data_IF_377771761637
#
_entry.id   IF_377771761637
#
_cell.length_a   1.000
_cell.length_b   1.000
_cell.length_c   1.000
_cell.angle_alpha   90.00
_cell.angle_beta   90.00
_cell.angle_gamma   90.00
#
_symmetry.space_group_name_H-M   'P 1'
#
loop_
_entity.id
_entity.type
_entity.pdbx_description
1 polymer ?
#
# COMPACT_ATOMS: atom_id res chain seq x y z
N UNK A 1 -46.21 12.47 -5.74
CA UNK A 1 -45.23 12.41 -6.86
C UNK A 1 -44.09 11.88 -6.79
N UNK A 2 -43.29 11.66 -7.53
CA UNK A 2 -41.63 10.86 -7.70
C UNK A 2 -40.87 11.91 -7.80
N UNK A 3 -39.53 11.87 -6.52
CA UNK A 3 -38.85 12.85 -6.66
C UNK A 3 -37.42 12.16 -7.16
N UNK A 4 -36.50 12.85 -8.05
CA UNK A 4 -35.26 12.28 -8.69
C UNK A 4 -34.35 12.26 -7.61
N UNK A 5 -33.50 11.19 -7.21
CA UNK A 5 -32.20 11.18 -6.21
C UNK A 5 -31.06 11.28 -7.30
N UNK A 6 -30.57 12.70 -7.21
CA UNK A 6 -29.41 12.98 -7.85
C UNK A 6 -28.20 13.06 -7.01
N UNK A 7 -26.95 12.93 -7.87
CA UNK A 7 -25.56 13.36 -7.28
C UNK A 7 -25.62 14.52 -7.30
N UNK A 8 -25.70 14.97 -5.60
CA UNK A 8 -24.88 16.43 -5.28
C UNK A 8 -23.92 17.11 -6.22
N UNK A 9 -23.60 18.11 -5.74
CA UNK A 9 -22.62 18.95 -5.81
C UNK A 9 -21.30 18.93 -4.98
N UNK A 10 -20.29 18.27 -5.37
CA UNK A 10 -19.19 17.10 -4.50
C UNK A 10 -18.20 18.01 -4.30
N UNK A 11 -18.14 19.52 -4.96
CA UNK A 11 -17.01 20.60 -4.44
C UNK A 11 -16.21 20.95 -5.98
N UNK A 12 -15.36 22.12 -5.39
CA UNK A 12 -15.15 23.18 -6.38
C UNK A 12 -14.00 21.64 -7.60
N UNK A 13 -13.65 20.97 -7.33
CA UNK A 13 -12.93 19.78 -8.55
C UNK A 13 -13.32 18.59 -8.53
N UNK A 14 -14.11 18.07 -8.22
CA UNK A 14 -15.00 16.43 -8.07
C UNK A 14 -16.47 16.81 -9.00
N UNK A 15 -15.43 16.26 -10.57
CA UNK A 15 -16.77 16.26 -11.45
C UNK A 15 -17.35 14.75 -11.21
N UNK A 16 -16.71 14.00 -10.61
CA UNK A 16 -17.62 12.26 -10.90
C UNK A 16 -17.71 11.57 -9.00
N UNK A 17 -18.07 10.56 -9.14
CA UNK A 17 -18.13 9.91 -8.00
C UNK A 17 -18.61 8.17 -7.74
N UNK A 18 -18.16 7.61 -7.55
CA UNK A 18 -18.42 5.88 -7.57
C UNK A 18 -19.68 5.74 -6.82
N UNK A 19 -20.45 4.66 -6.54
CA UNK A 19 -21.74 4.32 -5.60
C UNK A 19 -20.89 3.71 -5.04
N UNK A 20 -20.53 3.88 -4.14
CA UNK A 20 -19.84 2.88 -2.63
C UNK A 20 -20.85 1.68 -2.53
N UNK A 21 -22.30 1.87 -1.98
CA UNK A 21 -23.08 0.96 -1.56
C UNK A 21 -24.49 1.49 -1.49
N UNK A 22 -25.63 0.93 -2.23
CA UNK A 22 -26.54 1.35 -1.35
C UNK A 22 -27.25 1.29 -0.10
N UNK A 23 -27.76 1.74 0.94
CA UNK A 23 -28.36 1.68 2.10
C UNK A 23 -29.49 0.97 2.45
N UNK A 24 -30.45 1.23 0.98
CA UNK A 24 -32.03 0.54 1.47
C UNK A 24 -32.09 0.09 -0.23
N UNK A 25 -32.94 -0.87 -0.22
CA UNK A 25 -33.13 -1.90 -1.56
C UNK A 25 -34.52 -0.77 -1.88
N UNK A 26 -34.98 -1.46 -3.37
CA UNK A 26 -35.45 -1.00 -4.02
C UNK A 26 -37.02 -1.29 -3.39
N UNK A 27 -38.17 -0.77 -3.51
CA UNK A 27 -39.01 -1.23 -2.24
C UNK A 27 -39.12 -0.91 -0.87
N UNK A 28 -37.98 -0.11 -0.20
CA UNK A 28 -37.27 0.05 0.58
C UNK A 28 -38.37 1.17 0.99
N UNK A 29 -39.17 1.67 2.47
CA UNK A 29 -39.35 2.73 2.80
C UNK A 29 -38.42 3.76 2.94
N UNK A 30 -38.38 5.06 2.97
CA UNK A 30 -37.54 6.10 3.44
C UNK A 30 -37.84 6.95 3.78
N UNK A 31 -37.46 8.22 4.82
CA UNK A 31 -37.89 8.95 5.60
C UNK A 31 -36.96 10.38 4.65
N UNK A 32 -37.85 11.45 4.99
CA UNK A 32 -36.80 12.72 4.60
C UNK A 32 -35.72 12.87 5.33
N UNK A 33 -34.43 13.40 4.28
CA UNK A 33 -33.17 13.68 5.20
C UNK A 33 -32.15 12.11 5.37
N UNK A 34 -33.01 10.86 5.03
CA UNK A 34 -32.51 9.61 5.63
C UNK A 34 -31.16 9.41 4.83
N UNK A 35 -29.95 8.63 4.93
CA UNK A 35 -29.20 8.70 4.01
C UNK A 35 -29.56 7.10 3.44
N UNK A 36 -29.86 6.88 2.22
CA UNK A 36 -29.75 5.70 1.11
C UNK A 36 -29.06 5.36 0.38
N UNK A 37 -27.74 6.47 0.01
CA UNK A 37 -26.94 5.65 -0.89
C UNK A 37 -25.60 6.20 -0.46
N UNK A 38 -24.31 5.86 -0.34
CA UNK A 38 -23.15 6.04 -0.18
C UNK A 38 -22.14 6.21 -1.67
N UNK A 39 -21.65 7.28 -1.93
CA UNK A 39 -20.74 7.88 -2.96
C UNK A 39 -19.37 8.33 -2.41
N UNK A 40 -18.29 7.29 -3.26
CA UNK A 40 -16.99 7.35 -3.12
C UNK A 40 -16.64 8.24 -3.83
N UNK A 41 -16.07 9.05 -3.69
CA UNK A 41 -15.07 10.20 -4.13
C UNK A 41 -13.63 9.70 -3.87
N UNK A 42 -12.64 10.80 -4.77
CA UNK A 42 -11.19 10.77 -4.58
C UNK A 42 -10.54 11.18 -3.79
N UNK A 43 -11.72 11.74 -2.57
CA UNK A 43 -11.26 12.60 -1.26
C UNK A 43 -11.96 11.89 0.04
N UNK A 44 -13.71 11.94 -0.38
CA UNK A 44 -14.34 11.93 0.98
C UNK A 44 -15.25 10.84 0.44
N UNK A 45 -16.13 10.06 1.09
CA UNK A 45 -17.09 8.95 1.10
C UNK A 45 -17.90 9.95 1.43
N UNK A 46 -19.52 9.77 0.41
CA UNK A 46 -20.40 11.33 0.73
C UNK A 46 -21.53 10.52 0.79
N UNK A 47 -22.62 10.61 1.82
CA UNK A 47 -23.87 10.15 1.86
C UNK A 47 -24.66 11.16 1.21
N UNK A 48 -25.69 10.63 0.53
CA UNK A 48 -26.70 10.98 -0.11
C UNK A 48 -27.92 10.80 0.27
N UNK A 49 -29.21 11.60 1.18
CA UNK A 49 -30.03 11.64 2.14
C UNK A 49 -31.67 11.72 0.50
N UNK A 50 -32.61 11.05 0.97
CA UNK A 50 -33.97 10.90 0.69
C UNK A 50 -34.15 12.69 0.42
N UNK A 51 -34.55 12.77 -0.55
CA UNK A 51 -35.23 14.21 -1.17
C UNK A 51 -36.66 14.39 -0.03
N UNK A 52 -37.40 13.37 -0.17
CA UNK A 52 -38.56 12.93 0.05
C UNK A 52 -38.67 11.84 1.45
N UNK A 53 -39.75 11.74 1.84
CA UNK A 53 -40.37 10.74 2.26
C UNK A 53 -41.07 9.87 1.41
N UNK A 54 -40.81 8.78 1.69
CA UNK A 54 -41.46 7.50 0.35
C UNK A 54 -41.45 6.30 0.13
N UNK A 55 -40.99 5.90 -1.03
CA UNK A 55 -40.63 4.04 -1.40
C UNK A 55 -39.48 4.37 -2.29
N UNK A 56 -38.51 3.65 -2.40
CA UNK A 56 -37.41 3.98 -2.95
C UNK A 56 -37.68 3.24 -3.83
N UNK A 57 -38.71 3.92 -5.75
CA UNK A 57 -38.69 2.60 -6.62
C UNK A 57 -38.06 2.18 -7.77
N UNK A 58 -36.98 2.84 -7.65
CA UNK A 58 -35.89 2.67 -9.10
C UNK A 58 -34.60 2.92 -8.35
N UNK A 59 -33.61 2.02 -8.92
CA UNK A 59 -32.37 1.92 -8.71
C UNK A 59 -31.91 2.45 -10.45
N UNK A 60 -31.39 3.07 -10.34
CA UNK A 60 -30.38 3.22 -11.97
C UNK A 60 -29.25 3.21 -11.83
N UNK A 61 -28.65 3.95 -10.35
CA UNK A 61 -27.07 3.54 -10.83
C UNK A 61 -26.68 2.64 -9.79
N UNK A 62 -26.40 1.60 -10.08
CA UNK A 62 -25.56 0.06 -9.39
C UNK A 62 -24.57 0.50 -8.64
N UNK A 63 -24.58 -0.48 -7.80
CA UNK A 63 -22.90 -0.46 -6.88
C UNK A 63 -21.93 -0.38 -7.49
N UNK A 64 -20.85 0.13 -7.16
CA UNK A 64 -19.39 0.51 -8.48
C UNK A 64 -19.84 0.85 -9.43
N UNK A 65 -20.77 1.41 -9.85
CA UNK A 65 -21.02 2.50 -11.19
C UNK A 65 -20.24 3.70 -10.83
N UNK A 66 -19.75 4.13 -11.79
CA UNK A 66 -19.44 5.84 -11.63
C UNK A 66 -20.63 6.66 -12.41
N UNK A 67 -20.53 7.41 -11.33
CA UNK A 67 -21.87 9.03 -12.00
C UNK A 67 -21.29 10.22 -11.86
N UNK A 68 -21.53 10.85 -12.96
CA UNK A 68 -21.05 12.53 -12.88
C UNK A 68 -22.23 13.10 -12.03
N UNK A 69 -21.53 14.58 -11.46
CA UNK A 69 -22.47 15.57 -10.84
C UNK A 69 -23.77 15.63 -10.95
N UNK A 70 -24.79 15.41 -11.01
CA UNK A 70 -26.13 15.41 -11.53
C UNK A 70 -26.54 14.47 -11.93
N UNK A 71 -26.41 13.23 -11.46
CA UNK A 71 -26.68 12.10 -12.69
C UNK A 71 -28.13 11.96 -11.70
N UNK A 72 -28.63 10.87 -12.27
CA UNK A 72 -30.25 10.45 -12.00
C UNK A 72 -29.45 8.92 -10.82
N UNK A 73 -29.44 8.77 -9.54
CA UNK A 73 -28.93 7.41 -8.82
C UNK A 73 -30.12 6.84 -8.85
N UNK A 74 -31.12 7.32 -8.15
CA UNK A 74 -32.49 6.66 -8.26
C UNK A 74 -33.66 7.47 -8.55
N UNK A 75 -35.28 6.99 -8.01
CA UNK A 75 -36.48 7.54 -7.54
C UNK A 75 -37.27 6.80 -6.47
N UNK A 76 -37.62 8.07 -5.59
CA UNK A 76 -38.59 8.12 -4.74
C UNK A 76 -40.20 8.91 -5.05
N UNK A 77 -40.81 7.41 -4.47
CA UNK A 77 -42.29 7.79 -4.84
C UNK A 77 -43.01 7.91 -3.40
N UNK A 78 -43.99 9.10 -3.23
CA UNK A 78 -45.05 8.95 -1.69
C UNK A 78 -45.72 8.00 -1.93
N UNK A 79 -46.07 7.78 -2.92
CA UNK A 79 -47.34 6.79 -2.80
C UNK A 79 -47.14 5.41 -3.61
N UNK A 80 -47.13 4.25 -2.89
CA UNK A 80 -46.89 2.85 -3.38
C UNK A 80 -47.09 2.43 -4.46
N UNK A 81 -47.06 3.01 -5.65
CA UNK A 81 -48.46 2.75 -7.01
C UNK A 81 -46.80 2.33 -7.98
N UNK A 82 -46.66 0.80 -8.20
CA UNK A 82 -45.88 0.27 -9.36
C UNK A 82 -46.31 1.08 -10.45
N UNK A 83 -45.99 1.97 -11.07
CA UNK A 83 -45.87 1.77 -12.53
C UNK A 83 -45.40 1.30 -13.62
N UNK A 84 -45.30 0.34 -13.69
CA UNK A 84 -44.14 0.10 -15.03
C UNK A 84 -44.18 1.09 -15.96
N UNK A 85 -43.17 1.94 -16.27
CA UNK A 85 -42.99 2.64 -17.23
C UNK A 85 -42.34 2.54 -18.71
N UNK A 86 -42.98 2.25 -19.48
CA UNK A 86 -42.12 1.69 -20.98
C UNK A 86 -41.00 2.84 -21.19
N UNK A 87 -40.18 2.15 -21.56
CA UNK A 87 -38.74 1.65 -22.52
C UNK A 87 -38.82 2.95 -23.15
N UNK A 88 -38.77 4.23 -23.74
CA UNK A 88 -38.52 5.02 -24.67
C UNK A 88 -36.87 5.02 -24.69
N UNK A 89 -36.94 4.53 -26.23
CA UNK A 89 -35.88 4.26 -26.91
C UNK A 89 -35.15 5.72 -27.12
N UNK A 90 -34.13 6.09 -26.93
CA UNK A 90 -33.27 7.62 -26.65
C UNK A 90 -32.42 6.89 -28.14
N UNK A 91 -32.72 7.78 -29.14
CA UNK A 91 -31.98 7.58 -30.51
C UNK A 91 -30.79 8.25 -30.34
N UNK A 92 -29.95 8.00 -30.36
CA UNK A 92 -27.91 8.35 -31.10
C UNK A 92 -28.50 9.36 -31.75
N UNK A 93 -27.71 10.23 -31.35
CA UNK A 93 -27.98 11.48 -32.08
C UNK A 93 -26.07 11.88 -32.14
N UNK A 94 -25.84 11.45 -33.70
CA UNK A 94 -24.55 11.46 -34.24
C UNK A 94 -23.97 13.04 -33.88
N UNK A 95 -22.63 13.02 -33.31
CA UNK A 95 -22.23 14.33 -33.73
C UNK A 95 -21.61 14.62 -35.06
N UNK A 96 -22.52 15.88 -35.26
CA UNK A 96 -21.90 16.36 -36.88
C UNK A 96 -20.24 17.06 -36.60
N UNK A 97 -19.43 16.78 -37.35
CA UNK A 97 -18.07 17.35 -37.55
C UNK A 97 -18.00 18.84 -38.23
N UNK A 98 -18.51 19.67 -37.46
CA UNK A 98 -17.61 21.13 -37.61
C UNK A 98 -15.69 21.17 -38.03
N UNK A 99 -15.95 20.85 -39.20
CA UNK A 99 -14.39 21.39 -39.19
C UNK A 99 -13.73 22.91 -38.90
N UNK A 100 -12.55 22.67 -38.83
CA UNK A 100 -11.69 23.88 -38.29
C UNK A 100 -10.43 23.80 -38.78
N UNK A 101 -10.26 24.73 -39.25
CA UNK A 101 -9.18 25.03 -39.94
C UNK A 101 -7.50 24.82 -39.34
N UNK A 102 -6.88 24.01 -39.77
CA UNK A 102 -5.73 24.04 -38.88
C UNK A 102 -4.59 24.75 -39.90
N UNK A 103 -4.13 25.88 -39.42
CA UNK A 103 -2.50 26.73 -40.09
C UNK A 103 -1.73 25.81 -39.97
N UNK A 104 -1.25 25.35 -41.14
CA UNK A 104 0.28 24.92 -41.03
C UNK A 104 1.40 25.54 -40.51
N UNK A 105 2.13 25.49 -39.77
CA UNK A 105 3.57 25.74 -39.37
C UNK A 105 4.39 24.95 -39.72
N UNK A 106 5.03 25.74 -41.19
CA UNK A 106 6.39 24.88 -41.57
C UNK A 106 7.78 25.02 -40.01
N UNK A 107 8.23 24.15 -39.34
CA UNK A 107 9.16 24.25 -39.08
C UNK A 107 10.21 23.20 -39.55
N UNK A 108 11.77 24.31 -39.65
CA UNK A 108 12.64 23.44 -40.55
C UNK A 108 13.30 22.49 -39.49
N UNK A 109 13.28 21.05 -40.48
CA UNK A 109 14.33 20.18 -39.48
C UNK A 109 15.70 20.15 -39.96
N UNK A 110 15.82 20.30 -38.42
CA UNK A 110 17.42 20.61 -38.42
C UNK A 110 18.09 18.71 -37.49
N UNK A 111 18.70 18.42 -38.65
CA UNK A 111 19.44 17.12 -37.66
C UNK A 111 20.34 17.26 -37.15
N UNK A 112 20.54 16.96 -36.02
CA UNK A 112 21.99 16.85 -35.16
C UNK A 112 23.10 16.00 -35.58
N UNK A 113 23.89 16.41 -36.19
CA UNK A 113 25.20 15.88 -35.89
C UNK A 113 25.69 14.77 -35.15
N UNK A 114 26.04 13.27 -35.07
CA UNK A 114 26.64 12.34 -34.29
C UNK A 114 27.80 13.05 -34.23
N UNK A 115 29.02 13.25 -33.24
CA UNK A 115 30.10 13.04 -33.17
C UNK A 115 30.74 11.61 -32.93
N UNK A 116 31.06 10.94 -34.02
CA UNK A 116 32.11 9.75 -33.71
C UNK A 116 33.48 10.26 -33.11
N UNK A 117 33.26 9.85 -31.76
CA UNK A 117 34.64 9.54 -30.81
C UNK A 117 35.04 7.86 -31.38
N UNK A 118 36.17 7.87 -31.90
CA UNK A 118 37.13 6.91 -31.98
C UNK A 118 37.97 6.22 -30.46
N UNK A 119 37.03 4.89 -29.72
CA UNK A 119 37.55 4.19 -28.98
C UNK A 119 38.56 2.71 -29.29
N UNK A 120 39.72 2.45 -29.85
CA UNK A 120 40.18 1.60 -29.56
C UNK A 120 40.91 1.23 -28.49
N UNK A 121 40.39 0.14 -27.77
CA UNK A 121 41.05 -0.99 -27.14
C UNK A 121 40.42 -1.90 -26.58
N UNK A 122 40.63 -3.57 -27.32
CA UNK A 122 40.29 -4.48 -26.20
C UNK A 122 41.09 -4.41 -24.87
N UNK A 123 40.29 -5.16 -24.38
CA UNK A 123 40.12 -5.78 -23.11
C UNK A 123 39.00 -6.75 -23.29
N UNK A 124 39.74 -8.25 -23.31
CA UNK A 124 38.93 -9.68 -23.52
C UNK A 124 39.11 -10.02 -21.76
N UNK A 125 37.90 -9.88 -21.49
CA UNK A 125 37.83 -10.24 -19.74
C UNK A 125 37.05 -12.03 -20.48
N UNK A 126 37.03 -12.93 -19.94
CA UNK A 126 36.57 -14.23 -20.05
C UNK A 126 35.27 -14.32 -18.86
N UNK A 127 34.47 -14.67 -19.20
CA UNK A 127 33.47 -15.31 -18.00
C UNK A 127 33.63 -16.80 -17.56
N UNK A 128 33.96 -16.01 -16.26
CA UNK A 128 34.52 -17.35 -14.88
C UNK A 128 32.84 -17.67 -15.03
N UNK A 129 33.42 -19.06 -15.36
CA UNK A 129 32.78 -20.11 -14.81
C UNK A 129 32.84 -21.41 -13.81
N UNK A 130 31.81 -20.96 -12.93
CA UNK A 130 31.88 -22.18 -11.45
C UNK A 130 31.32 -23.32 -11.78
N UNK A 131 32.18 -24.52 -12.36
CA UNK A 131 32.11 -25.64 -11.76
C UNK A 131 32.44 -26.16 -10.63
N UNK A 132 30.99 -26.55 -10.33
CA UNK A 132 31.13 -27.38 -9.28
C UNK A 132 31.32 -28.93 -9.40
N UNK A 133 32.05 -29.38 -9.12
CA UNK A 133 32.26 -30.78 -9.03
C UNK A 133 32.35 -31.38 -7.88
N UNK A 134 30.64 -31.99 -8.94
CA UNK A 134 29.80 -33.50 -7.89
C UNK A 134 30.85 -34.31 -7.55
N UNK A 135 31.30 -34.81 -7.06
CA UNK A 135 32.33 -35.99 -7.17
C UNK A 135 31.16 -37.52 -6.88
N UNK A 136 31.17 -38.02 -7.41
CA UNK A 136 29.84 -39.11 -7.92
C UNK A 136 31.33 -40.46 -6.86
N UNK A 137 30.43 -41.26 -5.65
CA UNK A 137 30.53 -42.27 -4.71
C UNK A 137 30.52 -43.15 -5.76
N UNK A 138 31.12 -43.99 -6.29
CA UNK A 138 30.81 -45.72 -6.62
C UNK A 138 30.76 -46.80 -5.92
N UNK A 139 29.89 -47.01 -5.66
CA UNK A 139 29.36 -48.33 -4.53
C UNK A 139 29.11 -49.09 -5.62
N UNK A 140 29.73 -50.11 -5.79
CA UNK A 140 29.92 -51.59 -6.09
C UNK A 140 28.68 -52.71 -6.27
N UNK A 141 28.23 -53.24 -7.52
CA UNK A 141 27.79 -54.00 -7.77
C UNK A 141 28.00 -55.36 -7.05
N UNK A 142 27.34 -56.17 -6.81
CA UNK A 142 27.39 -57.38 -6.49
C UNK A 142 25.92 -57.87 -7.26
N UNK A 143 26.69 -58.90 -7.95
CA UNK A 143 25.79 -59.81 -8.56
C UNK A 143 25.34 -61.14 -7.65
N UNK A 144 23.92 -61.50 -8.16
CA UNK A 144 23.50 -62.77 -7.76
C UNK A 144 22.65 -63.36 -8.65
N UNK A 145 22.92 -64.10 -9.28
CA UNK A 145 22.30 -64.88 -10.85
C UNK A 145 21.43 -65.93 -10.33
N UNK A 146 20.51 -65.90 -10.99
CA UNK A 146 19.40 -67.25 -11.14
C UNK A 146 18.69 -67.95 -10.06
N UNK A 147 17.65 -67.99 -10.28
CA UNK A 147 17.42 -69.20 -11.37
C UNK A 147 14.92 -69.04 -11.77
N UNK A 148 14.48 -69.32 -12.79
CA UNK A 148 13.33 -69.65 -13.35
C UNK A 148 13.42 -70.75 -12.72
N UNK A 149 11.59 -71.39 -12.31
CA UNK A 149 10.68 -71.72 -13.71
C UNK A 149 9.30 -70.87 -13.91
N UNK A 150 9.16 -71.59 -14.87
CA UNK A 150 7.77 -70.67 -15.46
C UNK A 150 6.70 -71.85 -14.66
N UNK A 151 5.44 -71.05 -14.56
CA UNK A 151 4.50 -71.97 -14.60
C UNK A 151 2.83 -70.33 -14.57
N UNK A 152 2.43 -70.97 -15.36
CA UNK A 152 0.81 -69.89 -15.93
C UNK A 152 -0.09 -70.11 -14.31
N UNK A 153 -0.28 -69.14 -14.41
CA UNK A 153 -1.60 -69.08 -14.35
C UNK A 153 -2.18 -67.27 -13.33
N UNK A 154 -2.88 -66.72 -14.10
CA UNK A 154 -3.71 -65.34 -14.04
C UNK A 154 -3.93 -65.57 -12.29
N UNK A 155 -2.70 -64.25 -12.27
CA UNK A 155 -2.29 -63.21 -11.31
C UNK A 155 -1.15 -62.13 -11.57
N UNK A 156 -1.74 -61.17 -11.63
CA UNK A 156 -1.25 -59.61 -11.91
C UNK A 156 -0.01 -59.73 -10.70
N UNK A 157 1.08 -59.96 -10.86
CA UNK A 157 1.83 -59.78 -9.63
C UNK A 157 2.25 -58.11 -9.18
N UNK A 158 0.78 -57.56 -8.42
CA UNK A 158 1.16 -56.00 -8.35
C UNK A 158 2.51 -55.71 -7.24
N UNK A 159 3.00 -54.87 -7.68
CA UNK A 159 4.07 -54.57 -6.53
C UNK A 159 3.61 -53.95 -5.04
N UNK A 160 3.66 -54.43 -4.23
CA UNK A 160 3.76 -53.91 -2.76
C UNK A 160 3.42 -52.85 -2.43
N UNK A 161 3.81 -51.94 -3.33
CA UNK A 161 2.88 -50.18 -3.10
C UNK A 161 1.80 -50.50 -3.82
N UNK A 162 1.77 -50.87 -5.15
CA UNK A 162 0.09 -51.00 -5.62
C UNK A 162 -0.94 -51.28 -4.87
N UNK A 163 -0.13 -52.73 -4.64
CA UNK A 163 -1.43 -53.34 -3.45
C UNK A 163 -1.88 -52.47 -2.44
N UNK A 164 -0.78 -51.79 -1.56
CA UNK A 164 -2.02 -51.01 -0.50
C UNK A 164 -2.56 -49.79 -0.86
N UNK A 165 -2.01 -49.11 -2.15
CA UNK A 165 -3.13 -48.20 -2.92
C UNK A 165 -4.42 -48.63 -2.80
N UNK A 166 -4.89 -49.87 -3.66
CA UNK A 166 -5.50 -50.59 -4.12
C UNK A 166 -6.71 -51.26 -3.26
N UNK A 167 -5.80 -51.67 -1.90
CA UNK A 167 -6.66 -52.02 -0.60
C UNK A 167 -7.39 -50.70 0.20
N UNK A 168 -6.36 -49.48 0.56
CA UNK A 168 -6.94 -48.27 0.77
C UNK A 168 -8.24 -48.10 0.14
N UNK A 169 -8.03 -48.01 -0.83
CA UNK A 169 -8.99 -47.18 -1.85
C UNK A 169 -10.12 -48.19 -3.26
N UNK A 170 -10.52 -49.01 -2.24
CA UNK A 170 -10.72 -50.07 -3.04
C UNK A 170 -11.06 -50.28 -4.70
N UNK A 171 -10.16 -49.81 -5.26
CA UNK A 171 -9.63 -49.98 -6.86
C UNK A 171 -9.61 -50.97 -7.06
N UNK A 172 -10.95 -51.71 -7.94
CA UNK A 172 -11.03 -52.79 -8.96
C UNK A 172 -10.01 -53.05 -9.92
N UNK A 173 -9.05 -53.82 -10.15
CA UNK A 173 -7.62 -53.98 -10.80
C UNK A 173 -8.00 -53.95 -12.06
N UNK A 174 -9.38 -55.28 -12.60
CA UNK A 174 -9.30 -55.42 -13.87
C UNK A 174 -9.83 -54.23 -14.28
N UNK A 175 -10.14 -52.99 -14.29
CA UNK A 175 -10.44 -51.76 -14.78
C UNK A 175 -9.63 -50.56 -15.19
N UNK A 176 -7.96 -51.08 -14.63
CA UNK A 176 -7.13 -50.78 -14.67
C UNK A 176 -6.42 -50.70 -15.94
N UNK A 177 -5.79 -50.21 -16.59
CA UNK A 177 -5.10 -50.60 -17.80
C UNK A 177 -3.55 -50.28 -17.30
N UNK A 178 -2.60 -51.21 -17.18
CA UNK A 178 -1.21 -50.94 -16.84
C UNK A 178 -0.54 -50.61 -17.84
N UNK A 179 0.24 -49.43 -16.96
CA UNK A 179 1.48 -48.96 -18.44
C UNK A 179 3.06 -49.35 -18.43
N UNK A 180 3.09 -50.37 -17.35
CA UNK A 180 4.22 -50.85 -16.91
C UNK A 180 4.54 -52.69 -18.17
N UNK A 181 5.79 -52.55 -17.84
CA UNK A 181 6.33 -53.88 -18.76
C UNK A 181 5.57 -55.23 -19.09
N UNK A 182 4.79 -55.48 -19.82
CA UNK A 182 3.89 -56.98 -20.02
C UNK A 182 2.77 -56.46 -19.48
N UNK A 183 1.85 -55.54 -19.39
CA UNK A 183 1.10 -54.96 -18.70
C UNK A 183 0.77 -54.45 -17.32
N UNK A 184 1.95 -54.51 -16.59
CA UNK A 184 1.73 -54.52 -15.32
C UNK A 184 1.56 -52.87 -14.80
N UNK A 185 0.20 -53.21 -13.82
CA UNK A 185 -0.45 -51.89 -13.30
C UNK A 185 0.68 -50.88 -12.38
N UNK A 186 0.98 -49.90 -12.73
CA UNK A 186 2.23 -49.05 -11.87
C UNK A 186 1.45 -48.22 -11.45
N UNK A 187 2.07 -47.82 -9.77
CA UNK A 187 1.27 -46.72 -8.84
C UNK A 187 1.12 -45.40 -9.58
N UNK A 188 2.05 -44.99 -10.88
CA UNK A 188 1.05 -43.74 -11.33
C UNK A 188 -0.07 -43.96 -12.23
N UNK A 189 -0.20 -45.29 -12.64
CA UNK A 189 -1.38 -45.74 -13.04
C UNK A 189 -2.42 -45.36 -12.11
N UNK A 190 -2.56 -45.87 -11.04
CA UNK A 190 -3.19 -45.68 -9.73
C UNK A 190 -3.22 -44.22 -9.50
N UNK A 191 -2.72 -43.50 -9.44
CA UNK A 191 -2.91 -42.07 -9.09
C UNK A 191 -2.92 -41.20 -9.81
N UNK A 192 -3.53 -41.77 -11.88
CA UNK A 192 -3.91 -40.97 -12.23
C UNK A 192 -5.74 -41.12 -12.58
N UNK A 193 -5.23 -42.84 -12.19
CA UNK A 193 -7.26 -43.01 -11.89
C UNK A 193 -7.80 -42.11 -10.94
N UNK A 194 -7.27 -42.27 -9.99
CA UNK A 194 -7.63 -41.08 -8.40
C UNK A 194 -7.55 -39.74 -8.57
N UNK A 195 -7.62 -39.43 -10.10
CA UNK A 195 -7.67 -37.56 -10.17
C UNK A 195 -6.28 -37.32 -9.39
N UNK A 196 -5.80 -37.55 -8.52
CA UNK A 196 -4.80 -37.03 -7.57
C UNK A 196 -3.63 -36.25 -8.22
N UNK A 197 -2.88 -36.40 -9.77
CA UNK A 197 -2.13 -36.21 -10.20
C UNK A 197 -2.29 -35.15 -11.55
N UNK A 198 -3.00 -33.94 -11.29
CA UNK A 198 -2.72 -33.58 -13.11
C UNK A 198 -1.31 -32.83 -13.15
N UNK A 199 -1.05 -33.40 -14.84
CA UNK A 199 -0.03 -32.70 -15.81
C UNK A 199 1.14 -31.58 -14.78
N UNK A 200 2.06 -31.68 -15.09
CA UNK A 200 2.81 -30.02 -14.46
C UNK A 200 2.10 -28.64 -14.87
N UNK A 201 1.66 -28.80 -16.07
CA UNK A 201 0.99 -27.78 -16.99
C UNK A 201 -0.49 -27.46 -16.33
N UNK A 202 -1.21 -28.51 -16.03
CA UNK A 202 -2.26 -28.09 -15.64
C UNK A 202 -2.28 -28.31 -13.90
N UNK A 203 -1.13 -28.29 -13.42
CA UNK A 203 -1.17 -27.83 -11.98
C UNK A 203 -0.68 -26.38 -11.80
N UNK A 204 -0.37 -25.46 -13.62
CA UNK A 204 -0.44 -24.09 -12.90
C UNK A 204 -1.57 -23.35 -13.38
N UNK A 205 -2.93 -23.67 -13.76
CA UNK A 205 -4.49 -23.46 -14.15
C UNK A 205 -4.95 -23.74 -12.22
N UNK A 206 -4.91 -25.13 -11.82
CA UNK A 206 -5.28 -25.24 -10.26
C UNK A 206 -4.58 -24.73 -8.74
N UNK A 207 -4.00 -24.53 -8.86
CA UNK A 207 -3.37 -23.52 -8.28
C UNK A 207 -4.70 -22.47 -7.41
N UNK A 208 -5.24 -22.66 -6.31
CA UNK A 208 -6.30 -21.62 -6.06
C UNK A 208 -7.66 -21.36 -6.59
N UNK A 209 -8.90 -21.17 -5.85
CA UNK A 209 -9.75 -20.49 -6.40
C UNK A 209 -9.12 -19.10 -6.89
N UNK A 210 -9.09 -18.89 -7.66
CA UNK A 210 -8.13 -16.75 -7.88
C UNK A 210 -9.64 -16.12 -8.36
N UNK A 211 -9.74 -15.19 -6.60
CA UNK A 211 -10.67 -14.26 -6.50
C UNK A 211 -10.02 -13.01 -7.31
N UNK A 212 -10.95 -12.54 -8.03
CA UNK A 212 -10.74 -11.45 -8.84
C UNK A 212 -11.61 -10.35 -8.16
N UNK A 213 -11.30 -9.12 -7.07
CA UNK A 213 -12.02 -8.28 -6.65
C UNK A 213 -11.02 -6.78 -7.17
N UNK A 214 -12.01 -6.33 -8.14
CA UNK A 214 -11.78 -4.68 -8.42
C UNK A 214 -11.26 -3.80 -7.26
N UNK A 215 -10.43 -3.24 -7.46
CA UNK A 215 -9.70 -2.01 -6.22
C UNK A 215 -11.11 -1.04 -5.93
N UNK A 216 -11.16 -0.42 -4.96
CA UNK A 216 -11.92 0.75 -4.99
C UNK A 216 -11.36 2.07 -5.52
N UNK A 217 -12.04 3.25 -5.52
CA UNK A 217 -12.09 4.52 -5.58
C UNK A 217 -10.78 4.73 -4.99
N UNK A 218 -10.47 4.78 -3.71
CA UNK A 218 -9.88 5.44 -2.80
C UNK A 218 -8.57 4.88 -3.39
N UNK A 219 -8.48 3.51 -3.15
CA UNK A 219 -7.26 2.18 -3.32
C UNK A 219 -6.34 2.84 -4.66
N UNK A 220 -7.37 2.86 -6.10
CA UNK A 220 -6.69 3.05 -7.09
C UNK A 220 -6.15 4.82 -6.99
N UNK A 221 -6.55 5.44 -6.34
CA UNK A 221 -5.84 6.63 -6.01
C UNK A 221 -4.49 7.17 -5.20
N UNK A 222 -4.50 6.53 -4.09
CA UNK A 222 -3.47 6.01 -3.31
C UNK A 222 -2.50 5.16 -3.89
N UNK A 223 -3.07 4.15 -5.32
CA UNK A 223 -1.68 3.71 -5.92
C UNK A 223 -1.12 4.13 -6.92
N UNK A 224 -1.93 5.26 -7.76
CA UNK A 224 -1.76 6.30 -8.21
C UNK A 224 -0.81 7.27 -7.77
N UNK A 225 -0.79 7.86 -6.64
CA UNK A 225 -0.35 8.49 -6.13
C UNK A 225 1.01 8.55 -5.42
N UNK A 226 1.26 6.96 -5.25
CA UNK A 226 2.46 6.22 -4.61
C UNK A 226 3.51 6.13 -5.46
N UNK A 227 2.62 5.66 -6.88
CA UNK A 227 3.75 5.23 -8.02
C UNK A 227 3.92 6.95 -8.66
N UNK A 228 3.29 7.97 -8.33
CA UNK A 228 4.09 9.09 -8.85
C UNK A 228 4.88 9.76 -8.18
N UNK A 229 4.80 9.58 -6.85
CA UNK A 229 5.76 9.77 -5.59
C UNK A 229 7.29 9.18 -6.10
N UNK A 230 7.20 7.98 -7.18
CA UNK A 230 8.40 7.39 -7.30
C UNK A 230 9.11 7.32 -8.13
N UNK A 231 8.30 7.61 -9.19
CA UNK A 231 8.37 8.14 -10.46
C UNK A 231 8.84 9.49 -10.59
N UNK A 232 8.29 10.73 -10.07
CA UNK A 232 9.04 11.90 -9.99
C UNK A 232 10.20 12.78 -9.07
N UNK A 233 10.61 11.49 -8.01
CA UNK A 233 11.37 12.15 -7.32
C UNK A 233 12.31 11.24 -7.18
N UNK A 234 13.85 11.83 -7.18
CA UNK A 234 14.96 10.52 -7.54
C UNK A 234 15.21 10.44 -5.94
N UNK A 235 14.31 9.18 -5.64
CA UNK A 235 14.44 8.82 -4.03
C UNK A 235 15.41 8.14 -3.50
N UNK A 236 15.81 8.66 -2.37
CA UNK A 236 17.18 8.17 -1.81
C UNK A 236 16.79 8.19 -0.12
N UNK A 237 17.62 7.01 0.41
CA UNK A 237 17.20 6.93 2.05
C UNK A 237 18.61 6.41 2.92
N UNK A 238 19.07 7.62 3.46
CA UNK A 238 19.48 7.27 4.50
C UNK A 238 19.55 7.23 5.73
N UNK A 239 20.26 5.99 6.62
CA UNK A 239 19.17 5.76 7.84
C UNK A 239 20.35 5.90 8.88
N UNK A 240 20.15 5.76 10.20
CA UNK A 240 20.67 5.83 11.42
C UNK A 240 20.08 5.51 12.78
N UNK A 241 20.47 5.16 13.46
CA UNK A 241 20.16 4.45 14.82
C UNK A 241 20.22 5.55 16.14
N UNK A 242 19.43 5.43 16.71
CA UNK A 242 19.24 6.23 18.17
C UNK A 242 19.02 5.95 19.43
N UNK A 243 19.69 6.18 20.53
CA UNK A 243 19.61 5.39 21.56
C UNK A 243 18.48 6.56 22.73
N UNK A 244 17.51 5.63 22.71
CA UNK A 244 16.21 5.99 23.01
C UNK A 244 15.78 6.02 24.99
N UNK A 245 17.15 5.57 25.66
CA UNK A 245 17.12 5.71 27.03
C UNK A 245 17.16 7.32 27.45
N UNK A 246 17.34 8.48 26.82
CA UNK A 246 17.59 9.50 28.00
C UNK A 246 16.14 9.47 27.90
N UNK A 247 15.70 9.48 26.55
CA UNK A 247 13.76 9.76 26.12
C UNK A 247 13.01 8.97 27.09
N UNK A 248 13.31 7.59 27.35
CA UNK A 248 12.63 6.73 27.94
C UNK A 248 12.60 7.14 29.70
N UNK A 249 13.44 7.09 29.86
CA UNK A 249 13.72 7.94 31.19
C UNK A 249 13.60 9.13 31.59
N UNK A 250 13.21 9.93 30.88
CA UNK A 250 12.49 10.94 30.77
C UNK A 250 11.24 10.97 30.93
N UNK A 251 10.78 10.44 30.26
CA UNK A 251 9.64 10.21 30.15
C UNK A 251 8.51 9.26 31.69
N UNK A 252 9.21 8.56 31.92
CA UNK A 252 9.36 7.53 33.06
C UNK A 252 9.27 8.79 34.50
N UNK A 253 10.27 9.44 34.50
CA UNK A 253 10.36 10.39 35.71
C UNK A 253 9.19 11.47 35.86
N UNK A 254 9.06 11.82 34.49
CA UNK A 254 7.65 13.43 34.59
C UNK A 254 6.50 12.63 34.10
N UNK A 255 5.88 10.91 33.59
CA UNK A 255 4.73 11.04 33.16
C UNK A 255 3.73 11.42 34.27
N UNK A 256 3.69 11.03 35.52
CA UNK A 256 2.92 11.31 36.31
C UNK A 256 2.63 12.93 36.53
N UNK A 257 3.30 13.84 36.59
CA UNK A 257 3.24 15.25 36.38
C UNK A 257 2.69 15.82 35.76
N UNK A 258 3.36 15.24 34.53
CA UNK A 258 2.61 15.31 32.88
C UNK A 258 1.46 15.25 32.81
N UNK A 259 0.92 14.28 33.52
CA UNK A 259 -0.31 13.50 33.33
C UNK A 259 -1.18 14.19 33.94
N UNK A 260 -0.96 14.39 35.16
CA UNK A 260 -1.85 15.49 36.21
C UNK A 260 -1.96 16.33 36.03
N UNK A 261 -0.92 17.61 35.10
CA UNK A 261 -0.88 18.63 34.61
C UNK A 261 -2.01 19.24 33.37
N UNK A 262 -1.49 18.31 32.62
CA UNK A 262 -2.24 18.32 31.08
C UNK A 262 -3.31 17.56 30.38
N UNK A 263 -3.40 17.00 31.67
CA UNK A 263 -5.04 15.26 31.37
C UNK A 263 -3.89 14.74 30.08
N UNK A 264 -3.13 14.74 29.75
CA UNK A 264 -2.79 13.50 28.83
C UNK A 264 -1.01 12.61 28.66
N UNK A 265 -1.04 11.50 28.19
CA UNK A 265 0.20 11.12 28.60
C UNK A 265 1.47 11.66 28.00
N UNK A 266 2.74 12.05 28.46
CA UNK A 266 3.35 12.13 27.69
C UNK A 266 4.00 10.97 26.35
N UNK A 267 3.80 11.54 25.18
CA UNK A 267 4.39 10.44 24.26
C UNK A 267 5.70 10.37 23.59
N UNK A 268 5.72 10.00 22.78
CA UNK A 268 7.19 9.77 21.91
C UNK A 268 7.13 10.99 20.75
N UNK A 269 5.81 11.13 20.12
CA UNK A 269 5.50 11.84 19.23
C UNK A 269 6.06 13.13 19.42
N UNK A 270 5.52 14.21 20.30
CA UNK A 270 6.19 15.39 20.63
C UNK A 270 7.91 15.09 20.68
N UNK A 271 8.36 14.72 21.57
CA UNK A 271 10.16 14.46 21.27
C UNK A 271 10.67 14.73 19.58
N UNK A 272 9.60 13.58 19.04
CA UNK A 272 10.24 13.47 16.94
C UNK A 272 9.76 14.73 16.82
N UNK A 273 8.81 15.63 16.74
CA UNK A 273 7.80 16.74 16.29
C UNK A 273 8.88 17.94 16.72
N UNK A 274 9.47 17.65 18.00
CA UNK A 274 10.75 19.27 18.24
C UNK A 274 12.03 18.61 17.42
N UNK A 275 12.39 17.32 17.48
CA UNK A 275 13.72 17.03 17.06
C UNK A 275 13.83 17.32 15.32
N UNK A 276 12.93 17.04 14.96
CA UNK A 276 12.12 17.70 13.59
C UNK A 276 12.26 19.05 12.98
N UNK A 277 11.54 19.44 14.25
CA UNK A 277 11.70 21.63 13.77
C UNK A 277 12.99 21.60 13.61
N UNK A 278 13.54 21.42 14.97
CA UNK A 278 15.27 22.22 15.22
C UNK A 278 15.90 21.71 13.70
N UNK A 279 15.90 20.48 13.31
CA UNK A 279 16.62 19.83 12.42
C UNK A 279 16.16 20.95 11.16
N UNK A 280 14.83 20.73 11.28
CA UNK A 280 14.24 21.61 9.28
C UNK A 280 14.69 22.89 9.83
N UNK A 281 14.93 23.64 10.36
CA UNK A 281 15.10 25.03 10.91
C UNK A 281 16.59 25.04 10.61
N UNK A 282 17.52 24.61 10.53
CA UNK A 282 18.66 24.17 10.18
C UNK A 282 18.89 23.80 8.68
N UNK A 283 18.32 22.90 8.57
CA UNK A 283 18.36 22.54 6.96
C UNK A 283 17.30 22.41 6.16
N UNK A 284 16.96 23.67 5.64
CA UNK A 284 15.71 24.62 4.93
C UNK A 284 15.32 23.65 3.79
N UNK A 285 16.29 23.22 3.18
CA UNK A 285 16.31 22.22 2.02
C UNK A 285 15.52 20.81 2.21
N UNK A 286 15.11 20.60 3.55
CA UNK A 286 14.38 19.34 3.66
C UNK A 286 12.97 19.88 3.88
N UNK A 287 12.73 20.99 3.77
CA UNK A 287 11.88 21.31 4.35
C UNK A 287 11.41 22.01 2.88
N UNK A 288 11.27 21.77 1.67
CA UNK A 288 11.51 22.67 0.40
C UNK A 288 10.35 21.27 -0.34
N UNK A 289 10.22 21.95 -1.54
CA UNK A 289 9.19 21.43 -2.77
C UNK A 289 10.00 21.78 -3.78
N UNK A 290 9.62 21.11 -4.88
CA UNK A 290 9.85 21.39 -6.58
C UNK A 290 8.35 21.80 -6.65
N UNK A 291 8.82 22.87 -7.53
CA UNK A 291 7.54 23.57 -8.88
C UNK A 291 7.96 23.77 -10.05
N UNK A 292 7.75 23.14 -11.13
CA UNK A 292 8.37 23.08 -12.51
C UNK A 292 9.75 23.48 -12.09
N UNK A 293 10.43 24.76 -12.52
CA UNK A 293 12.19 24.91 -12.38
C UNK A 293 12.65 25.23 -11.36
N UNK A 294 11.91 25.62 -10.24
CA UNK A 294 11.74 26.60 -9.30
C UNK A 294 11.71 25.75 -7.97
N UNK A 295 12.89 25.59 -7.03
CA UNK A 295 12.56 25.50 -5.56
C UNK A 295 11.86 26.60 -4.48
N UNK A 296 10.53 25.95 -3.39
CA UNK A 296 10.10 26.41 -2.67
C UNK A 296 10.33 26.25 -1.31
N UNK A 297 10.97 26.96 -0.81
CA UNK A 297 11.51 26.89 0.93
C UNK A 297 10.32 27.41 1.17
N UNK A 298 9.69 26.12 2.50
CA UNK A 298 8.68 26.69 3.52
C UNK A 298 9.22 27.11 4.83
N UNK A 299 8.99 28.67 5.06
CA UNK A 299 9.41 28.95 6.49
C UNK A 299 8.02 28.90 7.55
N UNK A 300 7.98 27.62 7.15
CA UNK A 300 6.64 27.21 8.70
C UNK A 300 6.39 25.85 8.59
N UNK A 301 6.55 25.35 9.68
CA UNK A 301 6.81 23.72 9.96
C UNK A 301 5.39 22.91 10.28
N UNK A 302 4.68 22.30 9.38
CA UNK A 302 3.67 21.81 9.52
C UNK A 302 4.01 20.28 9.15
N UNK A 303 3.79 19.27 10.31
CA UNK A 303 4.51 18.53 10.34
C UNK A 303 3.21 17.02 9.75
N UNK A 304 3.32 16.10 8.99
CA UNK A 304 2.45 15.43 8.87
C UNK A 304 2.17 14.07 9.67
N UNK A 305 1.45 13.14 10.17
CA UNK A 305 1.86 11.82 10.65
C UNK A 305 0.85 10.94 9.78
N UNK A 306 1.64 9.61 9.46
CA UNK A 306 1.25 8.68 9.24
C UNK A 306 0.42 7.58 10.30
N UNK A 307 -0.99 7.42 10.37
CA UNK A 307 -2.18 7.22 11.05
C UNK A 307 -2.76 6.44 9.94
N UNK A 308 -2.60 4.87 10.35
CA UNK A 308 -3.43 3.45 10.01
C UNK A 308 -4.90 3.92 10.24
N UNK A 309 -5.54 3.78 9.63
CA UNK A 309 -7.48 3.21 9.45
C UNK A 309 -7.96 1.97 9.00
N UNK A 310 -9.13 1.83 9.16
CA UNK A 310 -9.54 0.28 8.54
C UNK A 310 -9.62 0.81 7.47
N UNK A 311 -10.01 2.01 6.85
CA UNK A 311 -9.85 1.97 5.63
C UNK A 311 -8.63 2.31 4.43
N UNK A 312 -7.78 2.49 5.50
CA UNK A 312 -6.40 2.69 4.71
C UNK A 312 -5.10 3.63 5.48
N UNK A 313 -4.39 3.91 4.48
CA UNK A 313 -3.44 4.95 5.96
C UNK A 313 -4.02 6.28 5.39
N UNK A 314 -4.36 7.38 6.35
CA UNK A 314 -4.19 8.28 6.35
C UNK A 314 -3.14 9.39 6.81
N UNK A 315 -2.94 10.08 6.54
CA UNK A 315 -1.78 11.38 6.26
C UNK A 315 -2.09 12.87 6.99
N UNK A 316 -3.02 12.99 8.04
CA UNK A 316 -3.53 14.50 8.68
C UNK A 316 -2.21 15.21 9.21
N UNK A 317 -2.35 16.54 9.05
CA UNK A 317 -1.12 17.50 9.35
C UNK A 317 -1.46 18.05 10.69
N UNK A 318 -0.43 18.51 11.27
CA UNK A 318 -0.22 19.23 12.72
C UNK A 318 0.52 20.24 12.40
N UNK A 319 -0.29 21.59 12.14
CA UNK A 319 -0.16 22.72 11.97
C UNK A 319 0.45 23.46 12.77
N UNK A 320 1.88 24.51 12.71
CA UNK A 320 2.88 25.54 13.55
C UNK A 320 3.12 24.97 14.38
N UNK A 321 3.66 23.19 13.80
CA UNK A 321 4.98 22.29 14.99
C UNK A 321 5.32 23.29 15.66
N UNK A 322 6.26 24.17 15.48
CA UNK A 322 7.66 25.04 15.50
C UNK A 322 6.74 25.39 17.46
N UNK A 323 5.44 26.22 17.05
CA UNK A 323 5.19 27.29 18.49
C UNK A 323 4.30 26.00 19.18
N UNK A 324 4.22 25.37 18.43
CA UNK A 324 3.48 24.43 19.97
C UNK A 324 4.26 23.75 21.24
N UNK A 325 3.18 23.23 22.47
CA UNK A 325 3.97 22.90 23.73
C UNK A 325 4.33 21.14 23.27
N UNK A 326 4.91 20.41 24.00
CA UNK A 326 4.65 19.29 24.45
C UNK A 326 3.32 18.62 24.22
N UNK A 327 2.95 19.32 25.33
CA UNK A 327 1.60 18.63 25.59
C UNK A 327 0.37 19.51 24.89
N UNK A 328 0.57 20.35 24.17
CA UNK A 328 -0.49 20.81 22.98
C UNK A 328 -0.28 19.75 21.52
N UNK A 329 0.89 19.58 21.23
CA UNK A 329 1.72 18.46 20.32
C UNK A 329 0.84 17.18 20.53
N UNK A 330 0.94 16.82 21.89
CA UNK A 330 0.29 14.99 22.09
C UNK A 330 -1.26 15.33 21.96
N UNK A 331 -1.92 16.43 22.61
CA UNK A 331 -3.30 16.29 22.24
C UNK A 331 -4.09 16.57 20.95
N UNK A 332 -3.36 17.75 20.06
CA UNK A 332 -3.53 17.75 18.44
C UNK A 332 -3.30 16.29 17.79
N UNK A 333 -2.07 15.69 18.19
CA UNK A 333 -2.15 13.97 17.52
C UNK A 333 -2.85 13.08 18.29
N UNK A 334 -3.67 13.15 19.22
CA UNK A 334 -4.58 12.73 19.43
C UNK A 334 -5.88 12.93 18.97
N UNK A 335 -6.04 14.03 18.88
CA UNK A 335 -7.82 14.22 18.39
C UNK A 335 -8.04 14.27 16.90
N UNK A 336 -6.56 14.28 16.41
CA UNK A 336 -6.46 14.00 15.27
C UNK A 336 -6.44 12.47 14.74
N UNK A 337 -5.74 11.75 15.28
CA UNK A 337 -5.89 10.46 15.22
C UNK A 337 -7.42 9.64 15.59
N UNK A 338 -8.05 10.22 16.73
CA UNK A 338 -9.06 10.08 16.87
C UNK A 338 -10.41 10.30 15.78
N UNK A 339 -10.07 12.05 14.72
CA UNK A 339 -10.49 11.79 13.93
C UNK A 339 -10.40 10.71 12.75
N UNK A 340 -9.37 11.20 12.29
CA UNK A 340 -8.70 10.02 11.62
C UNK A 340 -9.67 8.05 11.50
N UNK A 341 -9.84 8.07 12.70
CA UNK A 341 -10.37 6.25 13.08
C UNK A 341 -11.69 6.71 12.83
N UNK A 342 -12.47 8.06 13.53
CA UNK A 342 -13.74 7.82 13.48
C UNK A 342 -14.01 8.14 11.97
N UNK A 343 -13.00 8.35 11.08
CA UNK A 343 -13.46 8.98 9.15
C UNK A 343 -13.84 10.26 9.31
N UNK A 344 -13.66 11.32 10.43
CA UNK A 344 -13.94 12.37 10.13
C UNK A 344 -12.82 13.75 9.63
N UNK A 345 -12.16 13.34 9.35
CA UNK A 345 -11.32 13.99 8.99
C UNK A 345 -11.80 14.90 7.43
N UNK A 346 -11.06 15.92 7.84
CA UNK A 346 -11.47 17.43 6.59
C UNK A 346 -10.86 17.00 5.50
N UNK A 347 -10.27 17.43 4.20
CA UNK A 347 -9.48 18.14 3.50
C UNK A 347 -8.81 18.80 3.78
N UNK A 348 -9.19 19.88 4.69
CA UNK A 348 -8.62 20.97 5.14
C UNK A 348 -6.91 19.71 6.39
N UNK A 349 -7.69 19.17 7.20
CA UNK A 349 -6.77 18.35 7.99
C UNK A 349 -5.69 17.53 7.64
N UNK A 350 -6.18 17.61 5.67
CA UNK A 350 -4.84 16.47 5.23
C UNK A 350 -4.09 17.16 4.09
N UNK A 351 -4.00 18.63 4.08
CA UNK A 351 -3.23 19.29 2.91
C UNK A 351 -2.38 20.35 3.79
N UNK A 352 -1.41 20.40 3.34
CA UNK A 352 -0.57 22.30 3.50
C UNK A 352 0.54 21.11 4.83
N UNK A 353 0.83 20.21 4.85
CA UNK A 353 1.80 19.46 5.55
C UNK A 353 3.56 19.81 4.55
N UNK A 354 4.28 20.25 5.50
CA UNK A 354 5.95 20.20 4.76
C UNK A 354 7.03 18.94 5.21
N UNK A 355 6.42 18.15 6.09
CA UNK A 355 7.20 17.32 6.14
C UNK A 355 6.46 16.19 6.84
N UNK A 356 6.81 15.41 6.88
CA UNK A 356 6.22 13.38 6.87
C UNK A 356 6.73 12.76 7.96
N UNK A 357 5.90 12.49 9.12
CA UNK A 357 6.63 11.24 10.33
C UNK A 357 6.11 10.49 10.04
N UNK A 358 6.22 9.06 9.54
CA UNK A 358 5.82 7.95 9.51
C UNK A 358 6.34 6.79 10.55
N UNK A 359 5.53 6.09 11.23
CA UNK A 359 5.98 5.15 12.49
C UNK A 359 5.80 3.67 12.26
N UNK A 360 6.63 2.87 11.60
CA UNK A 360 6.22 1.71 11.24
C UNK A 360 6.82 0.91 12.95
N UNK A 361 7.01 0.97 13.32
CA UNK A 361 7.37 0.60 14.65
C UNK A 361 6.58 0.27 15.58
N UNK A 362 5.16 0.09 15.42
CA UNK A 362 3.82 0.76 16.11
C UNK A 362 2.94 -0.75 15.55
N UNK A 363 3.90 -1.46 14.02
CA UNK A 363 3.62 -3.06 13.65
C UNK A 363 4.51 -3.12 13.62
N UNK A 364 5.97 -3.54 14.21
CA UNK A 364 7.33 -4.15 14.77
C UNK A 364 7.97 -4.22 13.47
N UNK A 365 7.99 -2.93 12.68
CA UNK A 365 9.05 -2.65 11.68
C UNK A 365 10.63 -2.44 11.83
N UNK A 366 11.27 -3.17 11.65
CA UNK A 366 12.62 -2.64 11.99
C UNK A 366 13.20 -1.84 11.04
N UNK A 367 13.07 -2.30 9.54
CA UNK A 367 13.75 -0.70 9.22
C UNK A 367 12.56 -0.57 7.59
N UNK A 368 12.72 0.51 7.51
CA UNK A 368 11.97 0.53 6.09
C UNK A 368 12.87 1.66 5.30
N UNK A 369 11.88 1.90 3.83
CA UNK A 369 12.41 2.98 3.21
C UNK A 369 11.03 3.54 2.66
N UNK A 370 10.45 4.67 3.79
CA UNK A 370 9.31 5.40 3.61
C UNK A 370 9.43 6.08 2.36
N UNK A 371 8.30 5.96 1.38
CA UNK A 371 7.54 6.77 0.06
C UNK A 371 7.50 8.13 0.37
N UNK A 372 8.06 9.45 -0.34
CA UNK A 372 7.28 10.56 0.09
C UNK A 372 6.03 10.68 -0.30
N UNK A 373 5.77 11.72 0.53
CA UNK A 373 4.55 12.47 0.40
C UNK A 373 4.12 13.60 -0.22
N UNK A 374 4.09 13.31 -1.81
CA UNK A 374 4.06 14.48 -2.77
C UNK A 374 3.21 15.67 -2.38
N UNK A 375 3.62 16.82 -2.49
CA UNK A 375 4.60 17.51 -2.80
C UNK A 375 6.10 17.76 -2.18
N UNK A 376 5.96 17.14 -0.43
CA UNK A 376 7.16 17.15 0.14
C UNK A 376 8.50 16.61 0.13
N UNK A 377 9.80 16.88 0.13
CA UNK A 377 10.40 16.73 -0.42
C UNK A 377 11.13 15.72 0.86
N UNK A 378 11.03 15.40 1.72
CA UNK A 378 11.66 14.60 2.79
C UNK A 378 10.41 13.72 3.77
N UNK A 379 10.41 13.06 4.13
CA UNK A 379 9.88 11.87 5.46
C UNK A 379 10.65 11.14 6.25
N UNK A 380 10.63 11.27 7.37
CA UNK A 380 11.04 10.32 8.65
C UNK A 380 10.40 9.18 8.90
N UNK A 381 11.26 7.71 8.72
CA UNK A 381 10.42 6.70 9.18
C UNK A 381 10.74 6.39 10.34
N UNK A 382 10.19 6.31 11.24
CA UNK A 382 10.57 5.51 12.86
C UNK A 382 10.25 4.12 12.79
N UNK A 383 11.01 3.46 13.87
CA UNK A 383 10.81 2.09 13.83
C UNK A 383 10.70 1.07 15.17
N UNK A 384 10.57 0.20 15.45
CA UNK A 384 10.73 -0.42 16.54
C UNK A 384 11.70 0.15 17.47
N UNK A 385 11.07 -0.10 18.66
CA UNK A 385 12.61 -0.02 19.74
C UNK A 385 12.78 -1.39 20.16
N UNK A 386 14.29 -1.93 19.68
CA UNK A 386 14.80 -3.20 20.97
C UNK A 386 15.90 -2.80 21.53
N UNK A 387 15.63 -3.77 22.51
CA UNK A 387 17.20 -3.73 23.72
C UNK A 387 18.11 -4.48 22.84
N UNK A 388 19.77 -3.61 22.40
CA UNK A 388 20.91 -4.31 21.72
C UNK A 388 21.77 -4.05 22.83
N UNK A 389 22.92 -5.07 22.57
CA UNK A 389 24.39 -4.51 22.91
C UNK A 389 24.78 -3.74 21.96
N UNK A 390 25.30 -2.49 23.03
CA UNK A 390 26.42 -1.20 21.98
C UNK A 390 27.54 -0.63 23.32
N UNK A 391 28.39 -0.49 22.35
CA UNK A 391 29.56 -0.46 23.24
C UNK A 391 29.62 1.73 23.42
N UNK A 392 29.73 1.63 24.89
CA UNK A 392 29.22 3.27 25.21
C UNK A 392 30.20 3.35 26.16
N UNK A 393 31.30 3.90 26.02
CA UNK A 393 32.39 4.49 27.14
C UNK A 393 33.43 3.28 27.28
N UNK A 394 33.42 2.46 26.01
CA UNK A 394 34.56 1.07 26.09
C UNK A 394 33.64 0.04 26.32
N UNK A 395 32.58 0.28 27.55
CA UNK A 395 31.73 -0.74 27.89
C UNK A 395 30.94 -1.38 26.88
N UNK A 396 30.64 -2.45 27.13
CA UNK A 396 29.04 -3.00 26.56
C UNK A 396 27.86 -2.51 27.46
N UNK A 397 27.49 -2.45 27.05
CA UNK A 397 25.81 -1.80 27.87
C UNK A 397 24.82 -2.13 26.80
N UNK A 398 23.37 -2.69 27.50
CA UNK A 398 22.26 -3.09 26.78
C UNK A 398 21.60 -1.46 26.71
N UNK A 399 20.95 -1.22 25.53
CA UNK A 399 20.48 -0.23 25.09
C UNK A 399 18.73 -0.43 24.12
N UNK A 400 18.19 0.63 24.44
CA UNK A 400 17.22 0.99 23.90
C UNK A 400 17.08 1.54 22.41
N UNK A 401 18.03 0.38 21.11
CA UNK A 401 17.78 1.27 20.35
C UNK A 401 16.13 1.59 19.27
N UNK A 402 16.18 2.81 18.14
CA UNK A 402 15.66 2.92 16.90
C UNK A 402 16.39 2.98 16.16
N UNK A 403 16.04 2.70 14.95
CA UNK A 403 16.49 3.04 13.39
C UNK A 403 15.58 4.27 13.40
N UNK A 404 16.10 4.52 12.66
CA UNK A 404 15.32 6.62 11.99
C UNK A 404 16.11 6.32 10.32
N UNK A 405 15.02 6.16 9.20
CA UNK A 405 15.20 5.93 8.06
C UNK A 405 14.59 8.08 7.38
N UNK A 406 15.50 8.33 7.23
CA UNK A 406 15.18 9.77 6.21
C UNK A 406 15.13 9.04 4.75
N UNK A 407 13.90 9.23 3.98
CA UNK A 407 13.45 9.06 2.43
C UNK A 407 13.24 10.75 2.12
N UNK A 408 13.90 11.04 1.25
CA UNK A 408 13.79 12.23 0.39
C UNK A 408 14.44 12.25 -0.91
N UNK A 409 13.99 13.29 -1.77
CA UNK A 409 14.27 13.50 -3.09
C UNK A 409 15.33 13.92 -3.39
N UNK A 410 16.65 13.56 -3.97
CA UNK A 410 18.10 13.91 -3.80
C UNK A 410 18.40 14.92 -5.31
N UNK A 411 17.00 15.70 -5.68
CA UNK A 411 17.12 16.91 -6.53
C UNK A 411 17.05 17.91 -6.05
N UNK A 412 16.33 17.92 -4.49
CA UNK A 412 16.83 19.03 -3.88
C UNK A 412 17.58 18.94 -3.00
N UNK A 413 17.72 17.72 -2.23
CA UNK A 413 18.41 17.62 -0.75
C UNK A 413 19.74 16.75 -1.06
N UNK A 414 21.43 17.88 -1.18
CA UNK A 414 21.99 16.51 -1.42
C UNK A 414 22.18 15.91 -0.11
N UNK A 415 23.35 15.00 -0.15
CA UNK A 415 23.74 13.54 0.79
C UNK A 415 23.96 14.06 2.07
N UNK A 416 25.29 15.16 1.80
CA UNK A 416 25.51 15.82 3.28
C UNK A 416 24.23 17.18 4.02
N UNK A 417 23.62 17.16 3.51
CA UNK A 417 22.68 18.11 4.06
C UNK A 417 21.92 16.68 4.37
N UNK A 418 20.99 15.66 4.05
CA UNK A 418 20.37 14.85 4.68
C UNK A 418 21.08 13.77 5.93
N UNK A 419 21.79 13.31 5.72
CA UNK A 419 23.07 12.59 6.74
C UNK A 419 22.96 13.71 7.81
N UNK A 420 22.98 14.95 8.01
CA UNK A 420 23.23 16.00 8.64
C UNK A 420 22.28 16.24 9.22
N UNK A 421 21.10 16.52 8.67
CA UNK A 421 19.41 16.41 9.06
C UNK A 421 19.11 15.19 10.13
N UNK A 422 19.66 14.00 9.49
CA UNK A 422 19.34 12.62 10.81
C UNK A 422 19.80 13.14 11.56
N UNK A 423 21.32 13.40 11.34
CA UNK A 423 22.24 13.40 12.41
C UNK A 423 21.69 14.42 13.65
N UNK A 424 21.69 15.19 13.16
CA UNK A 424 20.91 16.46 14.46
C UNK A 424 19.12 15.80 14.49
N UNK A 425 18.47 15.51 14.57
CA UNK A 425 17.52 15.08 15.13
C UNK A 425 17.97 13.65 15.94
N UNK A 426 18.80 12.94 15.56
CA UNK A 426 19.14 11.83 16.66
C UNK A 426 19.96 12.48 18.33
N UNK A 427 20.65 13.23 17.84
CA UNK A 427 21.34 14.10 18.60
C UNK A 427 20.22 14.65 19.93
N UNK A 428 19.51 15.80 18.85
CA UNK A 428 18.85 15.80 19.53
C UNK A 428 17.52 14.94 20.53
N UNK A 429 17.20 13.99 19.77
CA UNK A 429 16.29 12.22 20.76
C UNK A 429 17.45 12.00 21.93
N UNK A 430 18.83 11.67 21.58
CA UNK A 430 19.42 11.30 22.77
C UNK A 430 20.08 12.02 23.68
N UNK A 431 20.23 13.29 23.79
CA UNK A 431 19.92 14.65 24.69
C UNK A 431 19.09 15.02 24.53
N UNK A 432 17.60 15.05 25.19
CA UNK A 432 16.70 15.99 24.93
C UNK A 432 16.46 17.22 25.79
N UNK A 433 17.52 17.12 26.45
CA UNK A 433 17.90 19.03 27.25
C UNK A 433 18.23 19.66 25.97
N UNK A 434 18.29 19.49 25.17
CA UNK A 434 18.78 20.37 23.85
C UNK A 434 17.98 20.85 23.03
N UNK A 435 16.51 20.36 22.93
CA UNK A 435 15.00 20.83 22.57
C UNK A 435 14.53 21.53 23.55
N UNK A 436 15.08 22.12 24.65
CA UNK A 436 14.76 22.93 25.89
C UNK A 436 15.59 24.58 25.45
N UNK A 437 16.53 24.22 25.20
CA UNK A 437 17.95 25.17 25.11
C UNK A 437 17.84 25.66 23.37
N UNK A 438 17.19 25.20 22.20
CA UNK A 438 17.13 25.59 21.13
C UNK A 438 18.75 25.64 20.55
N UNK A 439 19.08 24.60 20.96
CA UNK A 439 20.63 24.23 20.08
C UNK A 439 21.11 23.35 19.71
#
# INVERSE_FOLDING_TARGET
MSEKIVVPVLGESITEATVAKWLKNAGDTVEADEPIVELETDKVNLEVPSPIKGILTEINSKDGSVVEVGALLGLVSENGSTGLVKKEEIKKIEPTTKENNVIKLDTPKKEPKIFEEKIEKKIQEEPLILTDEVKEEETTRAKLENSTPKSNTENQTLSPAVRKIVVENKIDINSVKGSGKDGRVLKGDLISLMGANPQPSERKVQYGQEERIKMTRLRQTIAKRLKQAQENAALLTTFNEVDMTSIMEMRKENQQDFQSRYGIKLGFMSFFVKACVVALKNFPAVNAEIDGDEIIYKNYYNLSFAVGTEKGLVVPVLRDADELSFADIEKNIKSISEKAKDGKLTIEDLQGGTFTISNGGVYGSMLSTPILNLPQSGVLGMHNIVERPVVVDGEIKIRPIMYLALSYDHRIIDGKESVSFLKMVKENLEDPRRLFLDI
#
